data_IF_578396044942
#
_entry.id   IF_578396044942
#
_cell.length_a   1.000
_cell.length_b   1.000
_cell.length_c   1.000
_cell.angle_alpha   90.00
_cell.angle_beta   90.00
_cell.angle_gamma   90.00
#
_symmetry.space_group_name_H-M   'P 1'
#
loop_
_entity.id
_entity.type
_entity.pdbx_description
1 polymer ?
#
# COMPACT_ATOMS: atom_id res chain seq x y z
N UNK A 1 -7.15 5.66 12.74
CA UNK A 1 -7.39 5.83 11.33
C UNK A 1 -7.74 7.71 11.01
N UNK A 2 -7.37 8.21 10.06
CA UNK A 2 -7.57 9.97 10.16
C UNK A 2 -9.64 9.88 9.98
N UNK A 3 -9.64 10.51 10.73
CA UNK A 3 -11.09 11.21 11.10
C UNK A 3 -12.07 10.12 12.34
N UNK A 4 -11.02 9.24 13.01
CA UNK A 4 -11.49 8.31 13.82
C UNK A 4 -10.71 7.99 15.42
N UNK A 5 -9.56 8.99 15.26
CA UNK A 5 -8.61 8.82 16.14
C UNK A 5 -9.32 8.98 17.68
N UNK A 6 -9.92 9.74 18.24
CA UNK A 6 -10.90 9.88 19.24
C UNK A 6 -11.58 9.01 19.67
N UNK A 7 -12.01 8.42 18.72
CA UNK A 7 -13.10 7.44 18.81
C UNK A 7 -12.32 5.87 19.31
N UNK A 8 -10.91 5.96 18.25
CA UNK A 8 -10.07 4.52 18.50
C UNK A 8 -9.39 4.91 19.66
N UNK A 9 -8.95 5.70 20.32
CA UNK A 9 -8.66 6.45 21.34
C UNK A 9 -9.15 5.75 22.66
N UNK A 10 -10.46 5.56 22.68
CA UNK A 10 -11.21 5.77 23.56
C UNK A 10 -11.92 4.03 23.40
N UNK A 11 -12.47 3.51 22.58
CA UNK A 11 -12.90 2.46 22.57
C UNK A 11 -12.08 0.89 22.15
N UNK A 12 -10.88 1.49 21.50
CA UNK A 12 -10.16 -0.07 20.96
C UNK A 12 -9.81 -0.54 22.39
N UNK A 13 -9.29 -1.88 22.36
CA UNK A 13 -8.44 -2.34 23.60
C UNK A 13 -7.01 -2.28 23.17
N UNK A 14 -6.24 -2.61 24.55
CA UNK A 14 -5.14 -1.70 24.82
C UNK A 14 -4.41 -2.77 25.49
N UNK A 15 -3.22 -2.96 24.60
CA UNK A 15 -1.97 -3.87 25.45
C UNK A 15 -1.26 -2.97 26.04
N UNK A 16 -1.12 -3.12 27.72
CA UNK A 16 -0.80 -2.20 28.90
C UNK A 16 0.67 -2.89 29.72
N UNK A 17 1.50 -2.82 28.78
CA UNK A 17 2.61 -3.17 29.40
C UNK A 17 3.53 -2.10 30.20
N UNK A 18 4.45 -2.46 31.61
CA UNK A 18 5.01 -1.35 32.27
C UNK A 18 6.55 -2.21 32.33
N UNK A 19 7.36 -1.86 32.89
CA UNK A 19 9.10 -2.48 33.71
C UNK A 19 8.91 -3.47 34.38
N UNK A 20 7.34 -3.26 34.87
CA UNK A 20 7.35 -3.61 36.18
C UNK A 20 5.84 -3.92 36.96
N UNK A 21 5.09 -4.56 37.24
CA UNK A 21 4.04 -5.15 37.76
C UNK A 21 3.26 -3.82 38.17
N UNK A 22 4.12 -3.14 39.25
CA UNK A 22 3.14 -1.60 39.37
C UNK A 22 3.60 -0.75 38.51
N UNK A 23 4.32 -0.72 37.80
CA UNK A 23 4.45 0.40 36.26
C UNK A 23 3.24 0.06 35.57
N UNK A 24 3.03 -1.26 35.60
CA UNK A 24 1.68 -1.71 34.34
C UNK A 24 0.67 -1.27 35.28
N UNK A 25 0.58 -1.83 36.21
CA UNK A 25 -0.79 -1.33 37.21
C UNK A 25 -1.10 0.28 37.25
N UNK A 26 -0.24 1.21 37.63
CA UNK A 26 -0.75 2.61 37.39
C UNK A 26 -0.99 3.38 35.88
N UNK A 27 -0.13 2.53 34.69
CA UNK A 27 -0.12 2.64 33.54
C UNK A 27 -2.05 2.19 33.27
N UNK A 28 -2.32 0.85 33.67
CA UNK A 28 -3.90 0.78 33.46
C UNK A 28 -4.58 1.64 34.06
N UNK A 29 -4.47 1.45 35.40
CA UNK A 29 -5.21 2.69 36.06
C UNK A 29 -5.62 4.07 35.38
N UNK A 30 -4.44 4.72 35.15
CA UNK A 30 -4.30 5.73 33.94
C UNK A 30 -5.51 5.89 32.98
N UNK A 31 -5.06 4.73 31.89
CA UNK A 31 -6.14 4.26 30.86
C UNK A 31 -7.23 3.82 30.94
N UNK A 32 -7.86 3.17 32.09
CA UNK A 32 -9.12 3.07 32.46
C UNK A 32 -10.14 3.97 32.73
N UNK A 33 -9.39 5.26 32.90
CA UNK A 33 -10.02 7.12 33.73
C UNK A 33 -11.15 7.16 32.19
N UNK A 34 -10.43 6.79 30.83
CA UNK A 34 -11.12 7.13 29.72
C UNK A 34 -11.21 6.10 28.48
N UNK A 35 -10.53 5.05 28.63
CA UNK A 35 -10.59 3.61 27.48
C UNK A 35 -11.97 2.92 27.96
N UNK A 36 -13.06 2.58 27.45
CA UNK A 36 -13.86 1.67 27.73
C UNK A 36 -13.55 0.42 26.92
N UNK A 37 -12.52 0.18 26.07
CA UNK A 37 -12.08 -1.55 25.20
C UNK A 37 -11.50 -1.75 26.43
N UNK A 38 -11.01 -3.22 26.46
CA UNK A 38 -10.50 -3.75 27.13
C UNK A 38 -9.32 -3.74 27.66
N UNK A 39 -8.38 -3.38 28.67
CA UNK A 39 -6.81 -3.10 29.13
C UNK A 39 -5.98 -4.78 28.99
N UNK A 40 -5.58 -5.36 28.27
CA UNK A 40 -4.79 -6.40 28.24
C UNK A 40 -3.17 -5.99 29.26
N UNK A 41 -3.06 -6.47 30.22
CA UNK A 41 -2.35 -6.31 30.59
C UNK A 41 -0.85 -7.33 30.52
N UNK A 42 0.83 -6.93 30.22
CA UNK A 42 1.56 -7.86 29.75
C UNK A 42 2.88 -6.74 30.78
N UNK A 43 3.98 -7.73 30.21
CA UNK A 43 5.64 -6.86 29.94
C UNK A 43 5.33 -5.98 28.99
N UNK A 44 6.21 -4.57 29.33
CA UNK A 44 6.62 -3.87 28.31
C UNK A 44 7.70 -4.57 27.19
N UNK A 45 8.26 -5.49 27.06
CA UNK A 45 8.94 -6.30 26.23
C UNK A 45 7.67 -6.93 25.32
N UNK A 46 6.86 -7.88 25.58
CA UNK A 46 5.45 -7.76 25.04
C UNK A 46 4.71 -6.95 24.25
N UNK A 47 4.40 -6.15 25.09
CA UNK A 47 3.14 -4.95 24.77
C UNK A 47 4.37 -4.62 23.30
N UNK A 48 5.38 -3.79 23.30
CA UNK A 48 6.14 -3.23 22.23
C UNK A 48 6.20 -4.16 21.26
N UNK A 49 6.86 -5.84 21.45
CA UNK A 49 6.75 -6.54 20.45
C UNK A 49 5.38 -6.79 19.98
N UNK A 50 4.42 -6.90 20.28
CA UNK A 50 2.87 -6.95 19.77
C UNK A 50 2.48 -6.07 19.08
N UNK A 51 3.07 -5.03 18.92
CA UNK A 51 2.50 -3.76 18.29
C UNK A 51 3.39 -3.74 17.34
N UNK A 52 4.88 -4.40 16.81
CA UNK A 52 5.79 -5.01 15.72
C UNK A 52 5.00 -5.68 15.27
N UNK A 53 4.67 -6.62 15.63
CA UNK A 53 4.07 -8.02 15.17
C UNK A 53 2.45 -7.96 14.26
N UNK A 54 1.38 -7.05 14.90
CA UNK A 54 0.61 -6.41 13.97
C UNK A 54 1.08 -6.26 12.57
N UNK A 55 1.93 -5.03 12.63
CA UNK A 55 2.33 -4.60 11.32
C UNK A 55 3.50 -5.22 10.21
N UNK A 56 4.09 -6.31 10.86
CA UNK A 56 4.85 -7.48 10.40
C UNK A 56 3.73 -8.42 9.31
N UNK A 57 2.38 -8.93 10.41
CA UNK A 57 1.59 -9.59 10.12
C UNK A 57 1.30 -9.01 8.38
N UNK A 58 0.53 -7.90 9.02
CA UNK A 58 -0.24 -7.24 7.79
C UNK A 58 1.11 -7.31 6.25
N UNK A 59 2.20 -6.72 6.58
CA UNK A 59 2.97 -6.54 5.21
C UNK A 59 3.27 -7.39 4.84
N UNK A 60 3.20 -9.14 5.70
CA UNK A 60 3.50 -10.41 5.01
C UNK A 60 2.44 -10.76 4.34
N UNK A 61 1.00 -10.45 4.93
CA UNK A 61 -0.07 -10.43 4.00
C UNK A 61 -0.47 -10.26 2.79
N UNK A 62 0.18 -8.76 2.94
CA UNK A 62 0.39 -8.24 1.53
C UNK A 62 1.60 -8.20 0.61
N UNK A 63 2.74 -8.96 0.99
CA UNK A 63 3.67 -9.71 0.38
C UNK A 63 3.00 -10.60 -0.26
N UNK A 64 2.49 -11.59 0.10
CA UNK A 64 1.35 -12.60 -0.70
C UNK A 64 1.17 -12.22 -1.36
N UNK A 65 -0.23 -11.25 -1.31
CA UNK A 65 -0.40 -11.24 -2.69
C UNK A 65 0.08 -10.08 -3.40
N UNK A 66 1.35 -9.16 -3.34
CA UNK A 66 2.19 -8.63 -4.34
C UNK A 66 2.95 -9.98 -5.02
N UNK A 67 3.30 -11.37 -4.62
CA UNK A 67 3.84 -12.26 -5.20
C UNK A 67 2.74 -12.93 -5.78
N UNK A 68 1.46 -12.85 -5.59
CA UNK A 68 1.09 -14.13 -6.26
C UNK A 68 0.40 -12.87 -7.77
N UNK A 69 0.20 -12.01 -7.28
CA UNK A 69 0.21 -11.05 -8.87
C UNK A 69 1.67 -10.94 -9.59
N UNK A 70 2.56 -11.36 -9.14
CA UNK A 70 3.76 -11.51 -10.34
C UNK A 70 3.80 -12.84 -10.81
N UNK A 71 3.16 -13.69 -9.90
CA UNK A 71 3.51 -15.07 -10.49
C UNK A 71 1.75 -15.21 -11.11
N UNK A 72 0.62 -14.78 -10.90
CA UNK A 72 -0.63 -14.50 -12.40
C UNK A 72 0.44 -13.90 -13.58
N UNK A 73 0.69 -12.97 -13.48
CA UNK A 73 1.18 -12.07 -14.62
C UNK A 73 2.27 -13.20 -15.21
N UNK A 74 2.86 -13.84 -14.89
CA UNK A 74 4.10 -15.12 -15.49
C UNK A 74 2.95 -15.92 -16.24
N UNK A 75 1.38 -16.52 -15.74
CA UNK A 75 1.20 -17.73 -15.58
C UNK A 75 -0.04 -17.28 -16.58
N UNK A 76 -0.64 -16.16 -16.99
CA UNK A 76 -1.15 -15.32 -18.11
C UNK A 76 -3.04 -15.51 -17.61
N UNK A 77 -2.62 -14.96 -15.95
CA UNK A 77 -3.89 -15.42 -15.21
C UNK A 77 -4.28 -13.77 -14.65
N UNK A 78 -5.84 -13.79 -14.44
CA UNK A 78 -6.18 -12.73 -13.45
C UNK A 78 -6.25 -12.59 -12.01
N UNK A 79 -5.18 -12.05 -11.52
CA UNK A 79 -5.09 -11.87 -10.00
C UNK A 79 -6.00 -11.56 -9.57
N UNK A 80 -6.92 -11.32 -10.10
CA UNK A 80 -7.89 -10.37 -9.11
C UNK A 80 -9.32 -11.40 -8.82
N UNK A 81 -9.72 -12.07 -9.81
CA UNK A 81 -10.28 -13.26 -9.93
C UNK A 81 -9.97 -14.28 -9.11
N UNK A 82 -8.23 -14.46 -9.01
CA UNK A 82 -8.11 -15.70 -8.43
C UNK A 82 -7.95 -15.59 -6.97
N UNK A 83 -7.86 -14.11 -6.61
CA UNK A 83 -7.85 -13.21 -5.05
C UNK A 83 -9.34 -13.92 -4.61
N UNK A 84 -10.47 -13.21 -5.71
CA UNK A 84 -11.62 -13.57 -5.15
C UNK A 84 -12.55 -15.10 -4.93
N UNK A 85 -11.90 -15.86 -5.88
CA UNK A 85 -12.35 -17.18 -5.81
C UNK A 85 -11.77 -17.71 -4.62
N UNK A 86 -10.43 -17.82 -4.41
CA UNK A 86 -9.80 -18.21 -3.24
C UNK A 86 -10.20 -17.56 -1.94
N UNK A 87 -10.54 -16.38 -1.59
CA UNK A 87 -11.32 -15.55 -0.56
C UNK A 87 -12.35 -16.47 -0.10
N UNK A 88 -13.08 -17.17 -0.91
CA UNK A 88 -14.13 -18.11 -0.60
C UNK A 88 -14.24 -19.24 0.52
N UNK A 89 -13.26 -19.72 0.34
CA UNK A 89 -12.48 -20.67 1.42
C UNK A 89 -12.97 -20.00 3.05
N UNK A 90 -13.41 -20.44 3.76
CA UNK A 90 -13.65 -19.38 4.78
C UNK A 90 -12.72 -19.33 5.98
N UNK A 91 -11.14 -19.92 5.15
CA UNK A 91 -10.09 -19.84 6.23
C UNK A 91 -8.96 -19.03 5.33
N UNK A 92 -9.27 -18.18 4.46
CA UNK A 92 -8.66 -17.57 3.47
C UNK A 92 -8.66 -16.12 3.36
N UNK A 93 -8.34 -15.26 3.62
CA UNK A 93 -8.77 -14.45 3.58
C UNK A 93 -7.41 -12.93 3.15
N UNK A 94 -7.04 -13.48 1.73
CA UNK A 94 -5.72 -12.80 1.07
C UNK A 94 -6.25 -10.95 0.74
N UNK A 95 -5.13 -10.61 1.15
CA UNK A 95 -5.01 -9.36 0.74
C UNK A 95 -4.86 -8.39 -1.03
N UNK A 96 -5.54 -7.26 -0.63
CA UNK A 96 -5.45 -6.99 -2.56
C UNK A 96 -3.86 -6.40 -2.73
N UNK A 97 -3.24 -6.58 -4.07
CA UNK A 97 -1.90 -6.82 -4.03
C UNK A 97 -1.97 -4.97 -4.44
N UNK A 98 -0.87 -4.60 -4.81
CA UNK A 98 -0.22 -3.19 -4.79
C UNK A 98 0.63 -3.13 -5.90
N UNK A 99 0.82 -1.48 -5.94
CA UNK A 99 2.51 -1.36 -6.46
C UNK A 99 3.55 -1.28 -5.21
N UNK A 100 3.27 -1.77 -3.89
CA UNK A 100 4.31 -1.86 -3.13
C UNK A 100 3.36 -1.44 -1.53
N UNK A 101 4.44 -0.95 -1.16
CA UNK A 101 3.77 -0.94 1.45
C UNK A 101 4.64 0.01 1.04
N UNK A 102 4.00 1.27 1.62
CA UNK A 102 4.34 2.75 1.80
C UNK A 102 3.99 2.90 3.57
N UNK A 103 3.71 4.10 3.72
CA UNK A 103 3.30 4.71 5.24
C UNK A 103 4.75 4.63 5.98
N UNK A 104 4.63 4.62 7.08
CA UNK A 104 5.80 5.33 8.29
C UNK A 104 5.60 3.73 9.01
N UNK A 105 4.66 3.17 9.18
CA UNK A 105 4.57 1.97 9.99
C UNK A 105 5.12 0.72 9.19
N UNK A 106 4.23 -0.05 8.34
CA UNK A 106 4.28 -1.26 8.00
C UNK A 106 5.11 -1.17 7.27
N UNK A 107 6.20 -0.38 6.42
CA UNK A 107 7.11 -0.37 5.47
C UNK A 107 8.55 -0.05 6.56
N UNK A 108 8.25 -0.23 7.96
CA UNK A 108 9.47 0.14 8.62
C UNK A 108 9.48 -1.12 9.74
N UNK A 109 8.34 -1.00 10.41
CA UNK A 109 8.53 -2.06 12.01
C UNK A 109 8.68 -3.38 11.83
N UNK A 110 8.43 -4.24 10.40
CA UNK A 110 9.07 -5.27 10.60
C UNK A 110 10.88 -5.06 10.33
N UNK A 111 11.30 -4.04 10.11
CA UNK A 111 12.94 -4.18 10.11
C UNK A 111 13.41 -4.47 11.58
N UNK A 112 12.81 -3.67 12.30
CA UNK A 112 12.91 -4.00 14.09
C UNK A 112 12.94 -5.52 14.35
N UNK A 113 12.04 -6.01 13.83
CA UNK A 113 11.62 -7.87 13.75
C UNK A 113 13.50 -8.41 13.68
N UNK A 114 13.25 -8.28 12.37
CA UNK A 114 14.78 -8.48 11.61
C UNK A 114 16.11 -8.03 12.37
N UNK A 115 16.08 -6.99 12.72
CA UNK A 115 17.54 -6.68 13.12
C UNK A 115 17.62 -7.21 14.80
N UNK A 116 16.52 -7.24 15.51
CA UNK A 116 16.30 -7.95 17.61
C UNK A 116 17.01 -9.41 16.89
N UNK A 117 16.60 -9.99 15.22
CA UNK A 117 16.48 -11.71 15.56
C UNK A 117 16.72 -12.52 14.10
N UNK A 118 17.99 -12.21 13.30
CA UNK A 118 17.95 -11.79 12.03
C UNK A 118 17.55 -13.43 11.06
N UNK A 119 18.43 -14.62 12.05
CA UNK A 119 18.33 -15.93 11.84
C UNK A 119 16.85 -16.79 12.11
N UNK A 120 15.89 -15.64 12.88
CA UNK A 120 14.32 -16.56 13.05
C UNK A 120 13.29 -15.82 12.56
N UNK A 121 13.96 -14.24 11.89
CA UNK A 121 12.66 -13.79 10.90
C UNK A 121 12.88 -13.75 9.64
N UNK A 122 13.19 -15.04 8.67
CA UNK A 122 13.53 -14.80 7.75
C UNK A 122 12.05 -14.62 6.99
N UNK A 123 10.86 -15.20 7.32
CA UNK A 123 10.08 -14.50 6.47
C UNK A 123 9.45 -13.69 6.41
N UNK A 124 9.54 -12.78 7.46
CA UNK A 124 9.53 -11.56 7.89
C UNK A 124 10.37 -11.01 6.74
N UNK A 125 11.54 -11.00 6.83
CA UNK A 125 12.70 -10.41 5.81
C UNK A 125 12.12 -10.65 4.47
N UNK A 126 11.98 -11.76 4.08
CA UNK A 126 11.66 -11.91 2.39
C UNK A 126 9.96 -10.87 2.26
N UNK A 127 9.34 -11.29 3.22
CA UNK A 127 8.19 -10.06 2.72
C UNK A 127 8.51 -8.70 2.39
N UNK A 128 9.35 -8.45 3.08
CA UNK A 128 9.90 -6.80 3.25
C UNK A 128 10.51 -6.77 2.06
N UNK A 129 11.40 -7.55 1.44
CA UNK A 129 12.33 -7.28 0.18
C UNK A 129 11.17 -7.66 -1.12
N UNK A 130 10.08 -8.56 -0.54
CA UNK A 130 8.83 -8.31 -2.12
C UNK A 130 8.27 -7.63 -2.12
N UNK A 131 8.04 -7.27 -1.20
CA UNK A 131 7.28 -5.24 -1.05
C UNK A 131 8.10 -4.54 -1.57
N UNK A 132 9.21 -4.24 -1.53
CA UNK A 132 10.49 -3.54 -1.89
C UNK A 132 10.61 -3.61 -3.39
N UNK A 133 10.63 -4.83 -3.94
CA UNK A 133 10.63 -4.69 -5.10
C UNK A 133 9.82 -4.62 -5.99
N UNK A 134 8.36 -4.75 -5.20
CA UNK A 134 7.19 -4.50 -6.43
C UNK A 134 7.22 -3.04 -6.79
N UNK A 135 8.08 -1.87 -6.62
CA UNK A 135 7.85 -1.17 -7.52
C UNK A 135 8.27 -0.73 -8.42
N UNK A 136 10.14 -1.32 -8.43
CA UNK A 136 10.53 -1.86 -9.61
C UNK A 136 10.08 -2.97 -10.75
N UNK A 137 9.56 -3.70 -10.04
CA UNK A 137 8.59 -4.45 -11.30
C UNK A 137 7.74 -3.70 -11.91
N UNK A 138 6.90 -2.80 -11.45
CA UNK A 138 5.58 -2.35 -12.43
C UNK A 138 6.51 -1.14 -13.01
N UNK A 139 7.68 -0.24 -12.62
CA UNK A 139 8.66 0.36 -13.36
C UNK A 139 9.06 -0.61 -14.76
N UNK A 140 9.68 -1.86 -14.57
CA UNK A 140 10.38 -2.16 -16.03
C UNK A 140 8.54 -2.68 -16.54
N UNK A 141 7.31 -3.17 -15.55
CA UNK A 141 6.59 -3.61 -16.57
C UNK A 141 5.84 -2.34 -17.66
N UNK A 142 5.84 -1.06 -17.19
CA UNK A 142 5.34 0.02 -17.76
C UNK A 142 6.50 0.45 -18.77
N UNK A 143 7.68 0.49 -18.76
CA UNK A 143 8.92 0.31 -20.04
C UNK A 143 8.53 -0.56 -20.99
N UNK A 144 8.66 -2.17 -20.64
CA UNK A 144 8.29 -3.24 -21.85
C UNK A 144 6.65 -2.47 -22.52
N UNK A 145 5.67 -2.17 -22.01
CA UNK A 145 4.34 -1.76 -22.93
C UNK A 145 4.96 -0.47 -23.53
N UNK A 146 5.88 0.77 -22.83
CA UNK A 146 6.07 1.72 -23.72
C UNK A 146 6.74 1.46 -24.49
N UNK A 147 7.66 0.76 -24.65
CA UNK A 147 8.35 0.15 -26.15
C UNK A 147 7.65 -0.14 -27.59
N UNK A 148 6.17 -0.01 -27.37
CA UNK A 148 5.50 0.05 -28.23
C UNK A 148 5.04 1.21 -28.96
N UNK A 149 5.83 2.37 -28.66
CA UNK A 149 5.36 3.48 -28.81
C UNK A 149 6.45 4.77 -29.32
N UNK A 150 6.87 5.24 -29.78
CA UNK A 150 8.35 6.33 -30.41
C UNK A 150 8.12 7.24 -28.82
N UNK A 151 7.24 7.84 -28.38
CA UNK A 151 7.41 9.03 -26.91
C UNK A 151 5.62 9.26 -26.93
N UNK A 152 5.70 7.65 -26.01
CA UNK A 152 4.14 7.33 -25.14
C UNK A 152 3.76 8.95 -24.00
N UNK A 153 2.35 8.73 -23.80
CA UNK A 153 2.27 9.59 -22.63
C UNK A 153 2.02 8.70 -21.76
N UNK A 154 2.31 8.88 -20.90
CA UNK A 154 1.61 8.14 -19.63
C UNK A 154 0.80 8.30 -18.58
N UNK A 155 -0.31 8.31 -17.95
CA UNK A 155 -0.88 8.79 -16.98
C UNK A 155 -0.75 8.28 -15.76
N UNK A 156 -0.10 8.78 -14.87
CA UNK A 156 0.06 7.99 -13.50
C UNK A 156 -1.15 8.54 -12.65
N UNK A 157 -1.70 7.83 -12.18
CA UNK A 157 -3.11 7.58 -11.21
C UNK A 157 -2.78 7.64 -9.78
N UNK A 158 -2.51 8.36 -8.93
CA UNK A 158 -2.02 8.34 -7.76
C UNK A 158 -0.79 8.91 -7.26
N UNK A 159 -0.23 9.39 -6.19
CA UNK A 159 0.72 9.31 -5.24
C UNK A 159 0.89 8.79 -4.07
N UNK A 160 -0.34 9.02 -3.17
CA UNK A 160 -0.72 8.52 -1.63
C UNK A 160 -0.53 7.20 -1.66
N UNK A 161 0.25 6.86 -0.32
CA UNK A 161 0.78 5.58 -0.11
C UNK A 161 -1.09 4.45 0.03
N UNK A 162 -2.33 5.68 -0.12
CA UNK A 162 -3.26 4.66 0.68
C UNK A 162 -4.28 5.67 -0.05
N UNK A 163 -5.51 4.96 -0.64
CA UNK A 163 -6.42 5.77 -1.31
C UNK A 163 -7.33 6.75 -0.20
N UNK A 164 -7.77 8.33 -0.93
CA UNK A 164 -8.05 8.69 -0.14
C UNK A 164 -7.92 9.62 1.04
N UNK A 165 -6.47 10.28 0.28
CA UNK A 165 -5.54 10.62 1.93
C UNK A 165 -4.55 11.58 1.08
N UNK A 166 -3.91 12.33 1.75
CA UNK A 166 -3.14 13.37 1.17
C UNK A 166 -1.43 13.22 1.53
N UNK A 167 -1.34 12.08 2.06
CA UNK A 167 -0.31 11.53 3.20
C UNK A 167 0.77 10.56 2.05
N UNK A 168 2.05 11.08 1.36
CA UNK A 168 3.21 10.71 0.46
C UNK A 168 4.17 10.08 1.22
N UNK A 169 4.18 10.14 2.64
CA UNK A 169 5.49 9.36 2.77
C UNK A 169 5.26 7.94 2.71
N UNK A 170 6.64 7.53 2.28
CA UNK A 170 7.43 6.43 1.70
C UNK A 170 6.30 5.46 0.35
N UNK A 171 5.34 6.61 0.06
CA UNK A 171 4.93 6.38 -0.90
C UNK A 171 5.34 5.89 -2.24
N UNK A 172 5.29 4.09 -2.56
CA UNK A 172 5.50 2.95 -3.90
C UNK A 172 5.11 3.90 -4.72
N UNK A 173 4.13 4.92 -5.05
CA UNK A 173 3.42 5.36 -6.14
C UNK A 173 4.61 6.43 -6.47
N UNK A 174 4.96 7.35 -5.58
CA UNK A 174 5.94 8.58 -5.46
C UNK A 174 7.19 7.51 -6.63
N UNK A 175 7.76 6.83 -5.70
CA UNK A 175 8.96 6.57 -6.22
C UNK A 175 9.21 5.68 -7.03
N UNK A 176 8.11 4.87 -8.22
CA UNK A 176 7.53 4.44 -9.56
C UNK A 176 7.68 5.85 -10.40
N UNK A 177 6.77 7.05 -10.07
CA UNK A 177 7.06 7.73 -11.17
C UNK A 177 8.27 8.82 -11.15
N UNK A 178 8.69 8.87 -10.06
CA UNK A 178 10.47 9.33 -9.99
C UNK A 178 11.23 8.63 -10.79
N UNK A 179 11.13 7.43 -10.49
CA UNK A 179 11.92 6.05 -11.50
C UNK A 179 11.66 6.46 -12.93
N UNK A 180 10.30 6.31 -13.25
CA UNK A 180 9.86 6.40 -14.61
C UNK A 180 10.33 8.07 -15.14
N UNK A 181 10.27 9.03 -14.75
CA UNK A 181 10.73 10.60 -15.09
C UNK A 181 12.34 10.20 -15.25
N UNK A 182 12.80 9.65 -14.08
CA UNK A 182 14.40 10.09 -14.42
C UNK A 182 14.81 8.87 -15.67
N UNK A 183 14.29 7.85 -15.75
CA UNK A 183 14.46 6.96 -16.84
C UNK A 183 14.24 7.78 -18.37
N UNK A 184 13.66 8.45 -18.19
CA UNK A 184 13.14 9.52 -19.58
C UNK A 184 11.80 8.61 -20.21
N UNK A 185 11.12 7.89 -19.83
CA UNK A 185 10.07 6.88 -20.78
C UNK A 185 8.94 7.15 -21.69
N UNK A 186 8.79 8.38 -21.34
CA UNK A 186 7.83 9.82 -22.40
C UNK A 186 7.32 10.61 -21.76
N UNK A 187 6.13 11.45 -22.20
CA UNK A 187 5.38 12.20 -21.08
C UNK A 187 4.69 11.50 -20.14
N UNK A 188 5.61 11.94 -18.78
CA UNK A 188 4.37 12.03 -17.56
C UNK A 188 3.23 12.50 -17.52
N UNK A 189 2.01 12.39 -17.31
CA UNK A 189 0.66 13.35 -16.82
C UNK A 189 0.42 12.42 -15.42
N UNK A 190 0.47 13.48 -14.18
CA UNK A 190 0.57 13.02 -13.15
C UNK A 190 -0.47 13.51 -11.92
N UNK A 191 -1.59 12.44 -11.65
CA UNK A 191 -2.62 13.04 -11.54
C UNK A 191 -2.68 12.55 -9.87
N UNK A 192 -3.03 13.30 -8.60
CA UNK A 192 -2.95 13.06 -7.00
C UNK A 192 -4.46 14.77 -6.64
N UNK A 193 -5.39 13.61 -6.74
CA UNK A 193 -6.57 13.96 -6.30
C UNK A 193 -6.61 15.19 -5.12
N UNK A 194 -6.06 14.83 -4.08
CA UNK A 194 -6.06 14.75 -2.93
C UNK A 194 -5.07 16.24 -2.24
N UNK A 195 -4.15 16.51 -3.46
CA UNK A 195 -2.83 17.76 -3.65
C UNK A 195 -3.21 18.69 -4.84
N UNK A 196 -3.41 19.73 -4.03
CA UNK A 196 -3.44 21.30 -4.76
C UNK A 196 -2.36 21.29 -5.81
N UNK A 197 -1.06 21.01 -5.34
CA UNK A 197 0.55 20.94 -5.74
C UNK A 197 1.71 19.92 -5.23
N UNK A 198 2.85 19.70 -5.81
CA UNK A 198 3.75 19.20 -5.22
C UNK A 198 5.41 19.62 -5.78
N UNK A 199 6.16 19.12 -5.37
CA UNK A 199 7.31 19.84 -5.26
C UNK A 199 7.83 19.70 -5.98
N UNK A 200 7.91 18.36 -7.03
CA UNK A 200 8.90 17.63 -7.86
C UNK A 200 8.51 17.34 -8.92
N UNK A 201 6.90 17.29 -8.81
CA UNK A 201 5.85 16.86 -10.05
C UNK A 201 5.15 18.00 -10.59
N UNK A 202 4.68 18.13 -11.88
CA UNK A 202 3.64 19.35 -12.22
C UNK A 202 2.06 18.05 -12.36
N UNK A 203 1.25 19.21 -11.38
CA UNK A 203 -0.19 17.49 -11.50
C UNK A 203 -1.27 18.12 -12.89
N UNK A 204 -1.30 17.62 -12.78
CA UNK A 204 -2.37 17.39 -14.12
C UNK A 204 -3.75 17.27 -13.86
N UNK A 205 -5.17 17.89 -14.57
CA UNK A 205 -6.69 17.06 -13.97
C UNK A 205 -6.58 15.58 -14.69
N UNK A 206 -7.68 14.97 -14.17
CA UNK A 206 -7.63 13.78 -14.42
C UNK A 206 -8.11 13.70 -15.43
N UNK A 207 -8.94 14.69 -16.16
CA UNK A 207 -9.44 14.03 -17.52
C UNK A 207 -8.42 14.39 -18.52
N UNK A 208 -7.80 15.43 -18.60
CA UNK A 208 -6.66 15.63 -19.18
C UNK A 208 -5.13 14.93 -19.34
N UNK A 209 -5.08 13.93 -18.18
CA UNK A 209 -4.14 12.81 -18.21
C UNK A 209 -5.06 11.49 -19.15
N UNK A 210 -6.16 11.41 -18.34
CA UNK A 210 -6.55 10.15 -19.31
C UNK A 210 -6.98 10.44 -20.78
N UNK A 211 -7.62 11.83 -20.95
CA UNK A 211 -7.90 11.50 -22.75
C UNK A 211 -6.46 11.96 -23.72
N UNK A 212 -5.22 12.33 -23.03
CA UNK A 212 -4.13 12.57 -23.68
C UNK A 212 -3.21 10.92 -23.77
N UNK A 213 -3.42 9.81 -22.65
CA UNK A 213 -2.35 9.03 -22.95
C UNK A 213 -2.19 8.12 -23.26
N UNK A 214 -1.30 7.29 -23.96
CA UNK A 214 -1.25 6.01 -24.56
C UNK A 214 -1.32 5.04 -23.08
N UNK A 215 -1.19 4.79 -22.00
CA UNK A 215 -0.88 4.48 -20.83
C UNK A 215 -1.28 4.75 -19.89
N UNK A 216 -2.42 3.78 -19.14
CA UNK A 216 -2.75 4.35 -18.21
C UNK A 216 -2.33 3.56 -16.86
N UNK A 217 -1.37 4.22 -16.04
CA UNK A 217 -0.79 3.42 -14.55
C UNK A 217 -1.82 3.78 -13.40
N UNK A 218 -2.26 2.64 -13.01
CA UNK A 218 -3.20 3.04 -11.67
C UNK A 218 -2.34 2.07 -10.58
N UNK A 219 -1.85 3.47 -10.01
CA UNK A 219 -1.06 3.11 -8.77
C UNK A 219 -1.65 3.00 -7.33
N UNK A 220 -2.68 4.39 -7.40
CA UNK A 220 -3.61 4.56 -5.69
C UNK A 220 -5.15 4.21 -6.46
N UNK A 221 -5.77 3.74 -5.74
CA UNK A 221 -7.42 2.88 -5.70
C UNK A 221 -8.29 4.50 -5.39
N UNK A 222 -8.09 5.75 -5.23
CA UNK A 222 -8.72 6.88 -5.33
C UNK A 222 -10.19 7.02 -5.89
N UNK A 223 -11.28 7.51 -4.84
CA UNK A 223 -12.80 7.27 -5.56
C UNK A 223 -12.78 7.73 -6.41
N UNK A 224 -12.44 9.56 -7.39
CA UNK A 224 -11.97 9.83 -7.93
C UNK A 224 -11.95 8.92 -9.73
N UNK A 225 -10.70 8.05 -9.43
CA UNK A 225 -10.48 6.89 -10.67
C UNK A 225 -11.90 6.03 -10.50
N UNK A 226 -12.19 5.76 -9.87
CA UNK A 226 -13.58 4.66 -9.83
C UNK A 226 -14.52 5.17 -10.63
N UNK A 227 -14.80 6.59 -11.00
CA UNK A 227 -15.91 6.73 -11.99
C UNK A 227 -15.47 7.28 -13.50
N UNK A 228 -13.87 6.56 -13.92
CA UNK A 228 -13.25 6.64 -15.17
C UNK A 228 -14.71 5.80 -15.99
N UNK A 229 -15.15 6.64 -17.21
CA UNK A 229 -15.67 5.88 -18.27
C UNK A 229 -14.44 5.16 -18.69
N UNK A 230 -15.55 3.43 -18.72
CA UNK A 230 -14.40 2.81 -19.58
C UNK A 230 -14.35 2.89 -21.38
N UNK A 231 -15.35 3.62 -21.77
CA UNK A 231 -14.69 4.23 -22.81
C UNK A 231 -14.32 4.61 -23.42
N UNK A 232 -13.34 5.81 -22.40
CA UNK A 232 -12.07 6.30 -22.58
C UNK A 232 -11.11 5.41 -22.26
N UNK A 233 -11.16 4.24 -21.80
CA UNK A 233 -9.72 3.17 -21.52
C UNK A 233 -9.76 2.37 -22.61
N UNK A 234 -10.80 2.20 -23.36
CA UNK A 234 -10.53 0.73 -24.55
C UNK A 234 -9.90 1.12 -25.69
N UNK A 235 -9.20 2.06 -25.92
CA UNK A 235 -7.83 2.13 -26.81
C UNK A 235 -6.67 2.47 -25.74
N UNK A 236 -6.69 2.10 -24.79
CA UNK A 236 -5.47 2.27 -24.02
C UNK A 236 -4.88 1.31 -23.41
N UNK A 237 -3.29 1.12 -22.91
CA UNK A 237 -2.43 0.08 -22.81
C UNK A 237 -3.08 0.54 -21.05
N UNK A 238 -3.47 -0.60 -19.90
CA UNK A 238 -3.73 0.02 -18.95
C UNK A 238 -2.66 -0.90 -18.08
N UNK A 239 -2.68 -0.47 -17.03
CA UNK A 239 -1.32 -0.99 -15.83
C UNK A 239 -1.94 -0.54 -14.36
N UNK A 240 -3.02 -1.61 -14.63
CA UNK A 240 -3.86 -1.46 -13.00
C UNK A 240 -3.31 -2.40 -12.12
N UNK A 241 -2.48 -1.38 -10.78
CA UNK A 241 -1.80 -2.29 -9.39
C UNK A 241 -2.66 -2.14 -8.57
N UNK A 242 -3.82 -2.19 -8.44
CA UNK A 242 -4.96 -1.75 -7.07
C UNK A 242 -6.20 -2.33 -7.17
N UNK A 243 -6.68 -2.70 -8.69
CA UNK A 243 -7.74 -3.75 -9.09
C UNK A 243 -8.86 -2.52 -8.96
N UNK A 244 -8.93 -1.15 -9.49
CA UNK A 244 -9.52 -0.12 -9.61
C UNK A 244 -10.32 -0.37 -10.73
N UNK A 245 -10.24 -1.24 -12.13
CA UNK A 245 -11.01 -1.19 -13.22
C UNK A 245 -11.75 -2.44 -12.93
N UNK A 246 -11.35 -3.29 -12.17
CA UNK A 246 -11.96 -5.02 -11.88
C UNK A 246 -12.73 -4.95 -10.40
N UNK A 247 -13.25 -3.66 -10.39
CA UNK A 247 -14.05 -3.61 -9.16
C UNK A 247 -15.56 -3.24 -9.80
N UNK A 248 -15.92 -3.20 -10.90
CA UNK A 248 -16.55 -2.58 -11.47
C UNK A 248 -17.89 -4.21 -11.99
#
# INVERSE_FOLDING_TARGET
>A
MPGKILREVVENDRIIGGIDDASTEKAAEFYSSFVTGKLLKTHCRTAETAKLVENAFRDTNIAFANELSLFCEKMDLDVWELIRLANHHPRVNILTPGPGVGGHCIAVDPWFLVDCAPEETKLIRASREINEAKPHWVVDRVIAKAERFKNPTIACLGLAYKPDIDDLRESPAVEIVKSLQERGIGELKIVEPNLESHDSFELTSLSDAVESADIVLMLVGHKPFLSIPTAKLAEKIIIDTCGVINRS
#
